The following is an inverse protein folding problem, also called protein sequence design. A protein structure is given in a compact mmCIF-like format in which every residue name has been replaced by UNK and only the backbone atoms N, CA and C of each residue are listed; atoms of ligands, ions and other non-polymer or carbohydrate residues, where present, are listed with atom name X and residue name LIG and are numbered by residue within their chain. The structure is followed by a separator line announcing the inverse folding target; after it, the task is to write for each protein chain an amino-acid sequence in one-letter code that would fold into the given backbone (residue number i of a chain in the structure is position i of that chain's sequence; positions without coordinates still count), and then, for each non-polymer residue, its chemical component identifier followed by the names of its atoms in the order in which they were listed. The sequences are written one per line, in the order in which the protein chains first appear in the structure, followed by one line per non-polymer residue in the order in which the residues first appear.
data_IF_185221005355
#
_entry.id   IF_185221005355
#
_cell.length_a   1.000
_cell.length_b   1.000
_cell.length_c   1.000
_cell.angle_alpha   90.00
_cell.angle_beta   90.00
_cell.angle_gamma   90.00
#
_symmetry.space_group_name_H-M   'P 1'
#
loop_
_entity.id
_entity.type
_entity.pdbx_description
1 polymer ?
#
# COMPACT_ATOMS: atom_id res chain seq x y z
N UNK A 1 15.17 28.33 -13.76
CA UNK A 1 15.81 29.33 -12.49
C UNK A 1 17.04 29.21 -11.85
N UNK A 2 17.97 27.88 -11.56
CA UNK A 2 19.41 27.75 -11.45
C UNK A 2 20.09 28.55 -12.48
N UNK A 3 20.30 28.75 -13.42
CA UNK A 3 21.03 29.43 -14.73
C UNK A 3 21.01 30.74 -13.92
N UNK A 4 19.95 31.05 -14.34
CA UNK A 4 19.61 32.75 -13.95
C UNK A 4 20.14 33.55 -12.99
N UNK A 5 20.04 32.15 -11.56
CA UNK A 5 20.91 32.90 -10.43
C UNK A 5 21.99 32.93 -10.39
N UNK A 6 22.83 32.13 -11.06
CA UNK A 6 24.39 31.77 -11.34
C UNK A 6 25.05 33.16 -11.87
N UNK A 7 24.12 33.73 -12.93
CA UNK A 7 24.57 34.66 -13.78
C UNK A 7 23.96 36.25 -12.63
N UNK A 8 23.17 36.45 -11.94
CA UNK A 8 22.96 37.07 -11.36
C UNK A 8 23.99 37.10 -9.97
N UNK A 9 24.19 36.28 -9.05
CA UNK A 9 24.89 36.22 -7.90
C UNK A 9 26.03 36.18 -8.62
N UNK A 10 26.91 35.74 -9.84
CA UNK A 10 28.36 36.10 -10.29
C UNK A 10 28.52 37.25 -10.07
N UNK A 11 27.93 38.30 -9.70
CA UNK A 11 28.11 39.85 -9.62
C UNK A 11 28.20 39.92 -8.33
N UNK A 12 27.68 39.52 -7.23
CA UNK A 12 27.48 39.23 -5.74
C UNK A 12 28.25 39.00 -4.75
N UNK A 13 29.11 38.30 -4.70
CA UNK A 13 29.45 37.18 -4.15
C UNK A 13 29.11 36.28 -3.08
N UNK A 14 28.05 35.81 -3.66
CA UNK A 14 27.07 34.97 -2.71
C UNK A 14 27.01 33.90 -2.93
N UNK A 15 27.74 32.84 -1.83
CA UNK A 15 27.90 31.47 -2.11
C UNK A 15 26.70 30.77 -2.72
N UNK A 16 26.27 30.42 -3.50
CA UNK A 16 25.06 29.49 -3.74
C UNK A 16 25.45 27.36 -3.25
N UNK A 17 26.84 27.44 -3.41
CA UNK A 17 26.81 25.68 -2.64
C UNK A 17 26.19 25.37 -2.03
N UNK A 18 25.90 25.85 -1.78
CA UNK A 18 25.03 25.45 0.50
C UNK A 18 23.81 25.10 0.12
N UNK A 19 23.27 25.64 -1.46
CA UNK A 19 21.74 25.52 -1.65
C UNK A 19 21.38 24.66 -2.70
N UNK A 20 20.37 24.07 -2.52
CA UNK A 20 19.77 23.42 -4.10
C UNK A 20 18.68 23.96 -4.58
N UNK A 21 18.88 24.56 -5.31
CA UNK A 21 18.06 25.50 -6.31
C UNK A 21 17.36 24.54 -7.19
N UNK A 22 15.70 24.82 -7.07
CA UNK A 22 15.13 24.33 -8.15
C UNK A 22 13.52 25.09 -8.53
N UNK A 23 13.54 25.29 -9.61
CA UNK A 23 12.34 26.31 -10.18
C UNK A 23 12.48 26.22 -11.27
N UNK A 24 10.86 26.49 -12.18
CA UNK A 24 11.08 27.02 -13.22
C UNK A 24 11.20 28.90 -13.78
N UNK A 25 11.62 29.37 -14.46
CA UNK A 25 11.90 30.94 -14.58
C UNK A 25 10.81 31.50 -15.97
N UNK A 26 9.46 31.79 -15.23
CA UNK A 26 8.78 32.27 -16.32
C UNK A 26 9.72 33.84 -17.33
N UNK A 27 8.65 34.01 -18.44
CA UNK A 27 9.44 35.29 -19.16
C UNK A 27 9.09 36.31 -18.58
N UNK A 28 8.09 36.38 -17.84
CA UNK A 28 7.84 37.79 -16.67
C UNK A 28 8.51 37.68 -15.65
N UNK A 29 9.40 36.70 -15.34
CA UNK A 29 10.43 36.81 -14.49
C UNK A 29 9.68 36.26 -13.27
N UNK A 30 8.38 35.73 -12.99
CA UNK A 30 7.81 35.03 -12.18
C UNK A 30 8.34 33.37 -11.97
N UNK A 31 8.28 33.01 -10.84
CA UNK A 31 8.71 31.56 -10.58
C UNK A 31 7.59 30.58 -10.26
N UNK A 32 7.65 29.67 -10.93
CA UNK A 32 6.70 28.27 -10.92
C UNK A 32 7.14 27.36 -10.49
N UNK A 33 6.26 26.26 -9.66
CA UNK A 33 6.29 25.72 -9.19
C UNK A 33 6.43 23.94 -10.39
N UNK A 34 6.94 23.16 -10.16
CA UNK A 34 7.09 21.85 -11.26
C UNK A 34 6.78 20.88 -10.30
N UNK A 35 5.77 19.69 -10.90
CA UNK A 35 5.71 18.40 -10.56
C UNK A 35 7.16 17.44 -9.54
N UNK A 36 8.10 18.39 -10.40
CA UNK A 36 9.44 17.71 -9.78
C UNK A 36 10.06 17.55 -8.32
N UNK A 37 9.69 19.34 -8.26
CA UNK A 37 10.41 20.28 -6.92
C UNK A 37 10.02 19.58 -5.66
N UNK A 38 8.95 18.59 -5.02
CA UNK A 38 8.72 18.30 -4.15
C UNK A 38 9.58 16.75 -3.99
N UNK A 39 9.54 16.17 -5.21
CA UNK A 39 9.88 14.42 -5.31
C UNK A 39 11.56 14.95 -5.53
N UNK A 40 11.81 15.44 -5.54
CA UNK A 40 13.66 16.19 -5.94
C UNK A 40 14.05 16.15 -4.20
N UNK A 41 13.45 17.20 -3.94
CA UNK A 41 13.55 17.49 -2.43
C UNK A 41 13.63 16.57 -1.55
N UNK A 42 12.76 15.45 -1.45
CA UNK A 42 11.95 14.72 -0.43
C UNK A 42 13.56 13.45 -0.80
N UNK A 43 13.67 13.36 -2.08
CA UNK A 43 14.68 12.69 -2.11
C UNK A 43 16.27 12.50 -1.94
N UNK A 44 16.40 14.04 -1.99
CA UNK A 44 17.85 14.17 -1.43
C UNK A 44 18.01 15.22 -0.36
N UNK A 45 16.91 15.07 0.32
CA UNK A 45 16.90 15.64 1.86
C UNK A 45 18.00 16.75 1.95
N UNK A 46 18.12 18.18 0.93
CA UNK A 46 19.09 19.05 1.52
C UNK A 46 19.05 19.81 2.54
N UNK A 47 19.87 20.36 3.18
CA UNK A 47 19.84 20.99 3.90
C UNK A 47 19.02 22.67 4.05
N UNK A 48 19.36 23.63 2.84
CA UNK A 48 18.72 24.30 2.18
C UNK A 48 18.61 24.40 0.82
N UNK A 49 17.06 24.97 0.63
CA UNK A 49 16.65 25.05 -0.88
C UNK A 49 16.37 26.65 -1.29
N UNK A 50 16.20 26.60 -2.18
CA UNK A 50 15.83 27.68 -2.68
C UNK A 50 14.95 27.23 -3.91
N UNK A 51 13.59 27.75 -3.83
CA UNK A 51 12.49 27.42 -4.74
C UNK A 51 11.87 28.36 -4.98
N UNK A 52 10.61 28.33 -6.01
CA UNK A 52 9.11 28.95 -6.11
C UNK A 52 8.37 29.33 -4.70
N UNK A 53 7.75 30.60 -4.02
CA UNK A 53 6.97 30.42 -3.70
C UNK A 53 5.70 29.22 -3.49
N UNK A 54 5.08 29.11 -3.82
CA UNK A 54 4.10 28.48 -4.83
C UNK A 54 4.38 26.55 -3.59
N UNK A 55 6.07 26.56 -4.29
CA UNK A 55 6.15 24.78 -4.36
C UNK A 55 6.59 24.83 -2.01
N UNK A 56 6.60 26.36 -1.48
CA UNK A 56 6.99 26.35 0.08
C UNK A 56 5.96 25.24 0.78
N UNK A 57 4.53 25.80 0.51
CA UNK A 57 3.50 24.97 1.30
C UNK A 57 4.18 23.48 1.22
N UNK A 58 4.54 22.77 -0.02
CA UNK A 58 4.75 21.46 -0.05
C UNK A 58 5.61 20.91 0.86
N UNK A 59 6.94 21.83 0.53
CA UNK A 59 8.18 21.28 1.24
C UNK A 59 8.85 21.55 2.50
N UNK A 60 7.46 22.37 3.43
CA UNK A 60 7.74 22.94 4.62
C UNK A 60 7.18 21.12 5.43
N UNK A 61 6.83 20.61 4.63
CA UNK A 61 6.27 19.05 5.46
C UNK A 61 7.54 18.62 5.53
N UNK A 62 8.78 18.31 4.64
CA UNK A 62 9.23 18.00 4.96
C UNK A 62 10.18 18.22 6.10
N UNK A 63 10.51 17.04 7.30
CA UNK A 63 11.64 17.45 8.29
C UNK A 63 12.78 18.13 7.71
N UNK A 64 13.52 19.01 8.54
CA UNK A 64 14.83 19.27 8.81
C UNK A 64 15.04 19.98 7.21
N UNK A 65 14.69 20.71 6.60
CA UNK A 65 14.95 21.51 5.50
C UNK A 65 14.85 23.28 5.83
N UNK A 66 15.92 23.98 5.31
CA UNK A 66 15.80 25.37 5.66
C UNK A 66 14.83 25.68 4.15
N UNK A 67 14.00 26.16 4.38
CA UNK A 67 13.36 26.97 3.16
C UNK A 67 13.67 28.61 2.84
N UNK A 68 14.03 28.34 1.55
CA UNK A 68 13.94 30.13 0.64
C UNK A 68 12.88 29.82 -0.12
N UNK A 69 11.87 30.86 -0.06
CA UNK A 69 11.19 30.89 -1.10
C UNK A 69 10.58 32.32 -1.45
N UNK A 70 10.81 32.39 -2.87
CA UNK A 70 10.41 33.70 -3.75
C UNK A 70 9.72 33.65 -4.86
N UNK A 71 8.77 34.65 -5.45
CA UNK A 71 7.66 34.40 -6.52
C UNK A 71 8.33 35.13 -7.29
N UNK A 72 9.58 36.16 -7.61
CA UNK A 72 9.55 36.83 -8.65
C UNK A 72 11.16 36.65 -8.66
N UNK A 73 11.66 36.47 -9.88
CA UNK A 73 13.45 36.63 -10.03
C UNK A 73 14.10 38.40 -9.37
N UNK A 74 13.60 38.82 -9.35
CA UNK A 74 13.72 40.26 -8.56
C UNK A 74 14.41 40.64 -7.28
N UNK A 75 13.51 39.35 -6.74
CA UNK A 75 13.50 39.19 -5.12
C UNK A 75 14.81 38.96 -4.69
N UNK A 76 15.62 38.48 -5.53
CA UNK A 76 16.79 37.95 -5.34
C UNK A 76 17.71 39.12 -5.25
N UNK A 77 17.23 40.49 -6.24
CA UNK A 77 18.14 41.66 -6.09
C UNK A 77 18.41 42.30 -4.72
N UNK A 78 17.77 42.01 -4.12
CA UNK A 78 17.35 42.57 -2.70
C UNK A 78 17.69 41.07 -1.42
N UNK A 79 17.84 40.02 -1.79
CA UNK A 79 18.45 39.20 -1.06
C UNK A 79 17.16 38.79 0.55
N UNK A 80 15.94 39.15 0.47
CA UNK A 80 15.06 39.01 1.45
C UNK A 80 14.31 37.64 1.42
N UNK A 81 14.91 36.60 1.49
CA UNK A 81 14.64 35.17 1.50
C UNK A 81 13.34 35.23 2.45
N UNK A 82 12.01 35.08 2.37
CA UNK A 82 10.98 34.79 3.27
C UNK A 82 11.49 33.02 3.55
N UNK A 83 11.32 33.02 4.85
CA UNK A 83 12.03 31.75 5.71
C UNK A 83 10.51 31.21 5.73
N UNK A 84 10.13 30.16 4.90
CA UNK A 84 9.41 29.48 5.46
C UNK A 84 8.76 29.23 6.75
N UNK A 85 7.70 28.97 7.28
CA UNK A 85 7.76 28.30 8.49
C UNK A 85 7.59 26.76 8.62
N UNK A 86 7.47 25.85 9.36
CA UNK A 86 7.19 24.96 9.74
C UNK A 86 5.71 24.20 9.46
N UNK A 87 5.10 23.29 8.78
CA UNK A 87 4.00 23.24 8.93
C UNK A 87 3.53 21.94 9.16
N UNK A 88 2.62 22.12 10.23
CA UNK A 88 2.57 20.36 10.91
C UNK A 88 1.31 20.28 10.20
N UNK A 89 1.15 18.82 10.27
CA UNK A 89 -0.04 18.17 10.00
C UNK A 89 -1.44 17.92 11.06
N UNK A 90 -2.11 18.12 10.35
CA UNK A 90 -3.59 18.73 11.61
C UNK A 90 -4.43 17.50 11.29
N UNK A 91 -4.65 16.40 11.74
CA UNK A 91 -5.05 15.10 11.32
C UNK A 91 -5.34 14.15 12.81
N UNK A 92 -6.40 13.57 13.01
CA UNK A 92 -6.23 12.45 14.04
C UNK A 92 -4.71 11.66 14.23
N UNK A 93 -4.33 11.68 15.24
CA UNK A 93 -3.07 10.92 15.58
C UNK A 93 -2.96 10.19 16.54
N UNK A 94 -2.45 8.74 16.43
CA UNK A 94 -2.08 8.27 17.52
C UNK A 94 -0.39 8.49 18.08
N UNK A 95 0.26 8.12 19.38
CA UNK A 95 1.68 8.09 19.29
C UNK A 95 2.28 6.51 19.30
N UNK A 96 2.84 5.97 19.19
CA UNK A 96 3.27 4.85 19.48
C UNK A 96 4.91 4.55 19.18
N UNK A 97 5.58 4.34 20.55
CA UNK A 97 6.79 4.62 20.74
C UNK A 97 7.84 5.70 20.14
N UNK A 98 6.95 6.99 20.71
CA UNK A 98 7.66 8.40 20.15
C UNK A 98 7.33 8.76 18.83
N UNK A 99 6.46 7.67 17.75
CA UNK A 99 6.49 7.98 16.61
C UNK A 99 5.13 8.60 16.64
N UNK A 100 4.15 9.46 15.86
CA UNK A 100 2.86 9.91 15.53
C UNK A 100 2.49 9.45 14.27
N UNK A 101 1.50 8.52 14.46
CA UNK A 101 0.64 7.91 13.09
C UNK A 101 -0.57 8.71 12.83
N UNK A 102 -0.56 9.20 11.75
CA UNK A 102 -2.09 10.29 11.22
C UNK A 102 -2.85 9.20 10.59
N UNK A 103 -4.48 9.65 10.98
CA UNK A 103 -5.88 8.68 10.14
C UNK A 103 -6.61 9.64 10.41
N UNK A 104 -7.50 9.37 9.41
CA UNK A 104 -8.83 10.12 8.97
C UNK A 104 -9.86 9.24 9.52
N UNK A 105 -10.80 9.89 10.41
CA UNK A 105 -12.11 9.20 10.89
C UNK A 105 -13.31 9.44 9.71
N UNK A 106 -12.75 9.49 8.50
CA UNK A 106 -14.22 9.30 7.55
C UNK A 106 -14.02 8.02 6.48
N UNK A 107 -15.32 7.36 6.59
CA UNK A 107 -15.92 6.16 5.98
C UNK A 107 -16.86 6.89 4.73
N UNK A 108 -16.46 6.94 3.57
CA UNK A 108 -17.50 7.73 2.78
C UNK A 108 -18.35 6.09 1.85
N UNK A 109 -17.58 4.94 2.16
CA UNK A 109 -17.87 3.59 2.05
C UNK A 109 -18.13 2.71 3.31
N UNK A 110 -19.37 2.29 4.35
CA UNK A 110 -19.28 1.16 5.22
C UNK A 110 -19.40 0.21 5.02
N UNK A 111 -19.01 -0.56 5.80
CA UNK A 111 -18.71 -1.86 5.95
C UNK A 111 -20.10 -2.81 6.43
N UNK A 112 -20.85 -1.73 7.01
CA UNK A 112 -22.52 -1.47 7.75
C UNK A 112 -23.16 -2.10 6.27
N UNK A 113 -22.71 -1.63 5.08
CA UNK A 113 -23.43 -1.92 3.56
C UNK A 113 -23.69 -3.42 3.24
N UNK A 114 -22.47 -4.05 3.98
CA UNK A 114 -22.30 -5.38 3.88
C UNK A 114 -22.93 -6.41 4.31
N UNK A 115 -24.37 -6.88 4.07
CA UNK A 115 -25.19 -7.68 4.46
C UNK A 115 -24.32 -8.72 4.98
N UNK A 116 -24.60 -9.91 5.79
CA UNK A 116 -24.00 -10.94 6.21
C UNK A 116 -22.42 -11.10 5.84
N UNK A 117 -21.98 -12.08 5.22
CA UNK A 117 -20.42 -11.97 5.02
C UNK A 117 -19.16 -11.80 6.19
N UNK A 118 -19.94 -12.54 7.85
CA UNK A 118 -18.85 -12.34 8.72
C UNK A 118 -17.33 -12.29 8.42
N UNK A 119 -17.41 -13.96 8.26
CA UNK A 119 -15.82 -14.22 7.93
C UNK A 119 -15.00 -13.85 6.68
N UNK A 120 -15.68 -13.08 5.27
CA UNK A 120 -14.89 -12.26 4.51
C UNK A 120 -14.55 -11.10 5.45
N UNK A 121 -15.61 -10.19 5.91
CA UNK A 121 -15.01 -9.14 6.77
C UNK A 121 -14.44 -9.61 7.80
N UNK A 122 -14.06 -10.43 8.37
CA UNK A 122 -13.20 -10.99 9.15
C UNK A 122 -11.70 -11.23 8.52
N UNK A 123 -11.93 -11.64 7.69
CA UNK A 123 -10.67 -11.82 6.88
C UNK A 123 -10.00 -10.84 6.39
N UNK A 124 -11.19 -9.77 5.63
CA UNK A 124 -10.72 -8.87 5.58
C UNK A 124 -9.54 -7.27 6.89
N UNK A 125 -10.39 -7.93 7.96
CA UNK A 125 -10.00 -6.87 9.00
C UNK A 125 -8.70 -7.66 9.60
N UNK A 126 -8.63 -8.42 9.74
CA UNK A 126 -7.07 -9.53 9.79
C UNK A 126 -5.66 -9.16 9.15
N UNK A 127 -6.67 -9.20 6.99
CA UNK A 127 -5.56 -8.72 6.09
C UNK A 127 -4.97 -6.94 6.42
N UNK A 128 -5.99 -6.05 6.63
CA UNK A 128 -5.86 -5.06 7.17
C UNK A 128 -4.95 -4.51 8.64
N UNK A 129 -5.18 -5.26 9.21
CA UNK A 129 -4.37 -5.36 10.52
C UNK A 129 -3.00 -5.62 10.82
N UNK A 130 -2.67 -6.63 9.70
CA UNK A 130 -1.46 -7.40 9.85
C UNK A 130 -0.73 -7.02 8.38
N UNK A 131 -1.81 -6.06 7.32
CA UNK A 131 -1.12 -5.77 5.98
C UNK A 131 -0.68 -6.44 5.56
N UNK A 132 -1.81 -8.52 5.31
CA UNK A 132 -1.59 -9.00 4.46
C UNK A 132 -1.97 -9.29 3.22
N UNK A 133 -1.58 -10.24 2.22
CA UNK A 133 -2.13 -10.07 0.98
C UNK A 133 -3.23 -11.25 1.10
N UNK A 134 -4.72 -10.80 0.46
CA UNK A 134 -5.84 -11.11 0.57
C UNK A 134 -5.92 -11.62 -1.06
N UNK A 135 -7.05 -13.01 -0.87
CA UNK A 135 -8.00 -13.35 -2.34
C UNK A 135 -9.29 -13.79 -1.57
N UNK A 136 -10.05 -13.34 -2.15
CA UNK A 136 -11.67 -13.91 -1.95
C UNK A 136 -12.03 -14.43 -3.13
N UNK A 137 -12.29 -15.74 -3.10
CA UNK A 137 -12.52 -16.88 -4.79
C UNK A 137 -14.05 -16.81 -4.21
N UNK A 138 -15.53 -16.72 -5.25
CA UNK A 138 -16.65 -17.01 -4.62
C UNK A 138 -17.50 -16.92 -5.44
N UNK A 139 -18.77 -16.91 -6.02
CA UNK A 139 -19.49 -16.85 -6.82
C UNK A 139 -19.73 -14.91 -7.53
N UNK A 140 -20.28 -14.95 -8.67
CA UNK A 140 -20.82 -13.42 -9.10
C UNK A 140 -21.83 -12.96 -7.91
N UNK A 141 -21.78 -11.49 -7.27
CA UNK A 141 -22.55 -11.03 -6.94
C UNK A 141 -22.44 -11.36 -5.25
N UNK A 142 -21.60 -11.96 -4.85
CA UNK A 142 -21.19 -12.01 -3.26
C UNK A 142 -21.07 -11.48 -2.90
N UNK A 143 -20.67 -10.37 -2.78
CA UNK A 143 -19.73 -9.09 -2.43
C UNK A 143 -18.52 -9.00 -2.29
N UNK A 144 -17.42 -9.68 -3.06
CA UNK A 144 -15.91 -9.93 -2.81
C UNK A 144 -15.02 -8.25 -3.02
N UNK A 145 -15.90 -7.77 -4.07
CA UNK A 145 -14.98 -6.49 -4.52
C UNK A 145 -15.66 -5.25 -3.77
N UNK A 146 -17.04 -5.46 -3.31
CA UNK A 146 -17.73 -4.64 -2.48
C UNK A 146 -16.41 -4.44 -1.06
N UNK A 147 -16.44 -5.64 -0.48
CA UNK A 147 -15.61 -5.97 0.75
C UNK A 147 -13.92 -5.34 0.55
N UNK A 148 -13.43 -5.73 -0.74
CA UNK A 148 -12.08 -4.79 -1.03
C UNK A 148 -12.13 -3.45 -0.66
N UNK A 149 -13.09 -3.22 -1.90
CA UNK A 149 -12.88 -1.48 -2.03
C UNK A 149 -13.28 -0.50 -0.55
N UNK A 150 -13.54 -1.27 0.56
CA UNK A 150 -13.96 -0.65 1.89
C UNK A 150 -12.87 -1.17 2.54
N UNK A 151 -12.08 -2.30 2.47
CA UNK A 151 -11.16 -2.45 2.81
C UNK A 151 -10.02 -0.86 3.25
N UNK A 152 -10.00 -0.10 2.16
CA UNK A 152 -8.74 1.40 2.35
C UNK A 152 -9.49 2.33 3.25
N UNK A 153 -10.71 1.53 3.75
CA UNK A 153 -11.25 2.86 5.20
C UNK A 153 -10.94 2.41 6.18
N UNK A 154 -10.01 1.16 6.57
CA UNK A 154 -9.94 -0.02 7.68
C UNK A 154 -8.19 0.20 7.78
N UNK A 155 -7.76 0.85 7.35
CA UNK A 155 -6.10 0.07 6.52
C UNK A 155 -5.34 1.53 7.85
N UNK A 156 -4.13 0.39 8.40
CA UNK A 156 -3.58 1.06 9.82
C UNK A 156 -3.12 2.86 9.51
N UNK A 157 -3.09 3.40 10.20
CA UNK A 157 -2.76 5.22 10.30
C UNK A 157 -1.24 5.15 9.54
N UNK A 158 -0.79 5.95 9.22
CA UNK A 158 0.21 6.73 8.18
C UNK A 158 1.42 7.01 9.29
N UNK A 159 2.60 6.86 9.21
CA UNK A 159 3.79 8.33 9.87
C UNK A 159 3.49 9.33 8.60
N UNK A 160 4.41 10.34 8.73
CA UNK A 160 4.61 11.29 8.59
C UNK A 160 5.40 11.09 7.13
N UNK A 161 6.82 10.08 7.23
CA UNK A 161 7.39 9.67 6.02
C UNK A 161 6.45 8.75 4.98
N UNK A 162 5.51 7.81 5.41
CA UNK A 162 4.77 7.23 4.72
C UNK A 162 3.91 8.18 3.67
N UNK A 163 3.19 8.97 4.42
CA UNK A 163 2.12 10.05 3.86
C UNK A 163 3.16 11.09 2.94
N UNK A 164 4.75 11.54 2.71
CA UNK A 164 5.62 11.88 2.33
C UNK A 164 5.43 10.99 1.18
N UNK A 165 6.14 9.89 1.48
CA UNK A 165 6.32 9.49 -0.01
C UNK A 165 5.12 8.95 -0.58
N UNK A 166 3.83 8.40 -0.16
CA UNK A 166 2.44 8.93 -1.01
C UNK A 166 2.58 10.16 -1.84
N UNK A 167 2.53 10.88 -1.65
CA UNK A 167 2.65 12.85 -2.29
C UNK A 167 3.80 12.89 -3.00
N UNK A 168 4.79 12.21 -3.27
CA UNK A 168 5.76 11.87 -3.63
C UNK A 168 5.37 11.75 -5.34
N UNK A 169 4.80 9.91 -4.69
CA UNK A 169 4.22 9.48 -6.06
C UNK A 169 2.72 10.76 -6.72
N UNK A 170 1.85 11.23 -5.73
CA UNK A 170 0.98 11.87 -6.30
C UNK A 170 1.37 13.37 -7.10
N UNK A 171 2.06 13.86 -7.01
CA UNK A 171 3.17 15.00 -7.68
C UNK A 171 3.56 14.25 -8.79
N UNK A 172 4.46 13.29 -8.56
CA UNK A 172 4.94 12.95 -10.20
C UNK A 172 3.73 12.35 -11.14
N UNK A 173 2.45 12.02 -10.67
CA UNK A 173 1.55 11.93 -11.72
C UNK A 173 0.80 13.17 -11.72
N UNK A 174 0.88 14.31 -11.51
CA UNK A 174 0.38 15.92 -11.69
C UNK A 174 -1.00 15.59 -10.75
N UNK A 175 -1.08 14.83 -9.68
CA UNK A 175 -1.66 15.48 -8.85
C UNK A 175 -1.43 16.18 -7.95
N UNK A 176 -2.70 16.65 -7.41
CA UNK A 176 -2.31 18.19 -6.18
C UNK A 176 -2.21 17.30 -4.92
N UNK A 177 -1.01 17.42 -4.76
CA UNK A 177 -0.75 17.11 -2.87
C UNK A 177 -1.19 17.75 -1.47
N UNK A 178 -2.30 16.76 -0.88
CA UNK A 178 -2.63 17.39 0.25
C UNK A 178 -2.15 17.08 1.34
N UNK A 179 -1.26 15.99 1.48
CA UNK A 179 -0.95 15.11 2.67
C UNK A 179 -2.09 14.68 3.47
N UNK A 180 -2.97 14.40 3.07
CA UNK A 180 -4.11 13.46 3.60
C UNK A 180 -3.77 11.75 3.89
N UNK A 181 -3.84 11.52 5.29
CA UNK A 181 -3.44 10.37 5.50
C UNK A 181 -4.04 9.11 5.21
N UNK A 182 -3.95 9.03 4.00
CA UNK A 182 -5.26 7.70 3.41
C UNK A 182 -3.93 7.05 2.69
N UNK A 183 -4.20 5.91 2.79
CA UNK A 183 -3.49 4.94 2.06
C UNK A 183 -3.56 4.61 0.67
N UNK A 184 -3.29 4.53 -0.71
CA UNK A 184 -3.50 4.65 -2.06
C UNK A 184 -4.31 2.93 -2.29
N UNK A 185 -5.54 3.48 -3.19
CA UNK A 185 -5.93 2.71 -3.47
C UNK A 185 -6.04 1.97 -5.29
N UNK A 186 -4.99 0.94 -5.51
CA UNK A 186 -5.02 1.11 -6.88
C UNK A 186 -5.76 -0.31 -7.91
N UNK A 187 -6.78 -0.19 -8.50
CA UNK A 187 -7.56 -1.50 -8.80
C UNK A 187 -6.82 -0.86 -10.35
N UNK A 188 -6.23 -1.92 -11.12
CA UNK A 188 -6.13 -1.80 -12.83
C UNK A 188 -6.85 -2.66 -13.47
N UNK A 189 -7.57 -2.42 -14.38
CA UNK A 189 -7.97 -3.66 -15.30
C UNK A 189 -7.41 -4.47 -15.96
N UNK A 190 -8.12 -5.75 -15.82
CA UNK A 190 -7.60 -6.87 -16.43
C UNK A 190 -6.61 -7.10 -17.66
N UNK A 191 -7.19 -6.15 -18.22
CA UNK A 191 -6.53 -5.75 -19.85
C UNK A 191 -5.34 -5.16 -19.43
N UNK A 192 -4.78 -4.95 -18.42
CA UNK A 192 -3.71 -3.62 -18.73
C UNK A 192 -2.51 -4.32 -18.89
N UNK A 193 -1.84 -3.42 -19.32
CA UNK A 193 -0.94 -4.44 -19.85
C UNK A 193 0.71 -4.16 -18.83
N UNK A 194 1.78 -4.62 -18.89
CA UNK A 194 2.71 -5.26 -18.04
C UNK A 194 3.43 -3.79 -17.67
N UNK A 195 3.55 -3.34 -18.76
CA UNK A 195 3.80 -1.48 -18.73
C UNK A 195 3.29 -0.64 -18.01
N UNK A 196 2.06 -0.76 -17.57
CA UNK A 196 0.86 -0.26 -17.09
C UNK A 196 1.57 -0.56 -15.28
N UNK A 197 1.25 -1.44 -15.17
CA UNK A 197 1.54 -2.01 -14.23
C UNK A 197 2.38 -1.72 -13.81
N UNK A 198 3.80 -2.47 -13.98
CA UNK A 198 5.13 -2.22 -13.25
C UNK A 198 5.83 -1.03 -13.67
N UNK A 199 5.43 -0.28 -14.37
CA UNK A 199 6.12 0.65 -15.09
C UNK A 199 6.61 1.01 -16.46
N UNK A 200 7.29 1.58 -17.30
CA UNK A 200 8.07 1.20 -18.40
C UNK A 200 7.67 2.22 -19.30
N UNK A 201 8.02 1.77 -20.61
CA UNK A 201 7.99 2.19 -21.87
C UNK A 201 8.31 2.51 -23.01
N UNK A 202 8.57 2.93 -24.11
CA UNK A 202 9.06 3.32 -25.22
C UNK A 202 10.12 4.74 -25.50
N UNK A 203 9.09 5.76 -24.80
CA UNK A 203 9.40 7.01 -24.91
C UNK A 203 9.82 7.93 -23.73
N UNK A 204 9.74 7.01 -22.51
CA UNK A 204 10.87 7.31 -21.08
C UNK A 204 9.93 6.45 -20.07
N UNK A 205 10.45 6.76 -19.10
CA UNK A 205 10.05 5.94 -17.95
C UNK A 205 8.52 6.36 -17.22
N UNK A 206 7.74 5.62 -17.42
CA UNK A 206 6.26 6.25 -16.88
C UNK A 206 6.10 4.78 -15.41
N UNK A 207 6.28 5.66 -14.89
CA UNK A 207 5.80 5.06 -13.09
C UNK A 207 4.55 3.96 -13.19
N UNK A 208 4.51 2.69 -12.83
CA UNK A 208 3.04 1.51 -12.96
C UNK A 208 2.34 1.75 -12.08
N UNK A 209 1.18 1.58 -11.94
CA UNK A 209 0.00 1.44 -11.20
C UNK A 209 0.91 0.95 -9.71
N UNK A 210 1.75 0.06 -9.70
CA UNK A 210 2.04 -0.48 -8.52
C UNK A 210 2.99 0.20 -7.85
N UNK A 211 3.74 0.88 -8.22
CA UNK A 211 4.59 1.73 -7.82
C UNK A 211 3.35 3.09 -6.73
N UNK A 212 2.71 3.57 -7.49
CA UNK A 212 1.33 4.03 -7.34
C UNK A 212 0.62 3.63 -6.21
N UNK A 213 0.27 2.34 -5.68
CA UNK A 213 -0.10 1.59 -5.09
C UNK A 213 0.81 1.26 -3.55
N UNK A 214 2.18 2.23 -3.76
CA UNK A 214 2.85 2.03 -2.41
C UNK A 214 2.24 2.45 -1.27
N UNK A 215 2.17 1.93 -0.21
CA UNK A 215 2.15 1.81 1.18
C UNK A 215 0.08 1.60 1.33
N UNK A 216 -0.19 1.31 0.19
CA UNK A 216 -1.37 1.23 -0.19
C UNK A 216 -2.13 0.08 -0.45
N UNK A 217 -3.40 -0.29 -0.68
CA UNK A 217 -3.99 -1.46 -1.86
C UNK A 217 -3.57 -1.41 -3.27
N UNK A 218 -3.24 -2.82 -3.64
CA UNK A 218 -3.23 -3.32 -5.43
C UNK A 218 -3.67 -3.97 -5.09
N UNK A 219 -5.26 -4.05 -5.98
CA UNK A 219 -6.69 -4.59 -6.68
C UNK A 219 -6.77 -5.38 -7.39
N UNK A 220 -6.70 -6.56 -7.70
CA UNK A 220 -6.89 -7.08 -8.71
C UNK A 220 -8.21 -7.84 -9.46
N UNK A 221 -9.02 -7.46 -10.01
CA UNK A 221 -10.61 -8.09 -10.15
C UNK A 221 -10.21 -8.87 -11.15
N UNK A 222 -11.16 -9.68 -11.09
CA UNK A 222 -10.79 -10.68 -11.88
C UNK A 222 -9.49 -11.64 -12.18
N UNK A 223 -8.83 -12.15 -11.31
CA UNK A 223 -7.65 -12.20 -11.44
C UNK A 223 -7.21 -13.14 -12.06
N UNK A 224 -7.72 -14.19 -12.36
CA UNK A 224 -7.35 -15.25 -14.14
C UNK A 224 -7.32 -14.58 -14.88
N UNK A 225 -8.28 -13.61 -15.23
CA UNK A 225 -7.93 -12.88 -16.44
C UNK A 225 -6.64 -11.90 -16.63
N UNK A 226 -5.85 -11.41 -16.02
CA UNK A 226 -4.65 -10.66 -15.99
C UNK A 226 -3.70 -11.54 -17.31
N UNK A 227 -3.16 -11.24 -18.13
CA UNK A 227 -1.93 -11.86 -18.51
C UNK A 227 -0.96 -12.39 -18.02
N UNK A 228 -0.66 -13.31 -18.43
CA UNK A 228 0.28 -14.49 -17.77
C UNK A 228 1.83 -13.92 -17.27
N UNK A 229 2.04 -13.02 -17.73
CA UNK A 229 3.31 -12.67 -18.06
C UNK A 229 3.18 -11.00 -16.69
N UNK A 230 2.41 -11.03 -16.72
CA UNK A 230 1.54 -9.75 -15.52
C UNK A 230 1.86 -10.56 -14.40
N UNK A 231 1.21 -11.87 -14.19
CA UNK A 231 0.86 -12.48 -12.68
C UNK A 231 2.30 -13.05 -12.67
N UNK A 232 2.95 -13.83 -13.31
CA UNK A 232 4.20 -13.89 -12.85
C UNK A 232 5.03 -12.89 -12.27
N UNK A 233 5.21 -11.41 -13.08
CA UNK A 233 5.85 -10.69 -13.06
C UNK A 233 5.28 -9.87 -10.90
N UNK A 234 4.52 -9.95 -10.78
CA UNK A 234 4.07 -9.62 -8.95
C UNK A 234 4.71 -10.93 -8.20
N UNK A 235 5.42 -11.68 -8.45
CA UNK A 235 6.12 -12.52 -7.33
C UNK A 235 7.37 -11.66 -6.71
N UNK A 236 8.17 -11.05 -7.57
CA UNK A 236 8.92 -10.40 -7.31
C UNK A 236 8.66 -8.64 -6.03
N UNK A 237 8.00 -8.04 -6.94
CA UNK A 237 7.18 -6.51 -5.98
C UNK A 237 6.62 -7.26 -4.91
N UNK A 238 5.86 -8.65 -4.22
CA UNK A 238 5.14 -8.96 -3.49
C UNK A 238 6.26 -9.82 -2.29
N UNK A 239 7.40 -10.08 -3.15
CA UNK A 239 8.36 -10.84 -1.83
C UNK A 239 9.34 -9.53 -1.75
N UNK A 240 9.88 -9.02 -2.30
CA UNK A 240 11.09 -8.22 -1.98
C UNK A 240 10.84 -6.75 -1.97
N UNK A 241 8.86 -6.39 -2.25
CA UNK A 241 8.82 -5.15 -2.13
C UNK A 241 9.14 -4.01 -2.82
N UNK A 242 10.07 -4.65 -3.74
CA UNK A 242 10.47 -3.46 -4.76
C UNK A 242 10.01 -4.15 -6.44
N UNK A 243 10.22 -3.04 -7.16
CA UNK A 243 10.62 -2.86 -8.78
C UNK A 243 11.48 -2.41 -9.32
N UNK A 244 12.48 -3.18 -9.78
CA UNK A 244 13.32 -2.14 -10.46
C UNK A 244 13.23 -2.35 -12.16
N UNK A 245 12.92 -1.30 -12.77
CA UNK A 245 13.08 -0.84 -14.29
C UNK A 245 13.98 -1.11 -15.18
N UNK A 246 14.78 -1.55 -15.54
CA UNK A 246 15.49 -1.78 -16.33
C UNK A 246 15.50 -1.26 -17.83
N UNK A 247 16.51 -0.25 -18.28
CA UNK A 247 16.64 0.06 -19.38
C UNK A 247 17.83 0.02 -19.81
N UNK A 248 17.93 0.43 -21.37
CA UNK A 248 18.99 0.57 -21.63
C UNK A 248 20.09 1.43 -21.01
N UNK A 249 19.70 2.73 -20.76
CA UNK A 249 20.49 4.60 -20.61
C UNK A 249 20.02 4.06 -18.91
N UNK A 250 19.10 3.53 -18.17
CA UNK A 250 18.63 3.57 -16.78
C UNK A 250 18.33 2.39 -15.96
N UNK A 251 18.67 2.17 -14.57
CA UNK A 251 17.69 1.61 -13.70
C UNK A 251 16.98 2.54 -12.43
N UNK A 252 15.94 2.65 -12.62
CA UNK A 252 14.74 2.34 -12.44
C UNK A 252 14.60 1.98 -11.00
N UNK A 253 14.99 1.83 -9.26
CA UNK A 253 14.05 1.23 -8.85
C UNK A 253 13.21 1.87 -7.87
N UNK A 254 11.97 0.99 -7.45
CA UNK A 254 10.52 2.02 -6.78
C UNK A 254 10.55 0.79 -5.65
N UNK A 255 9.83 1.68 -4.42
CA UNK A 255 9.51 0.67 -3.48
C UNK A 255 8.20 0.66 -3.66
N UNK A 256 7.72 -1.20 -3.07
CA UNK A 256 6.33 -1.39 -3.57
C UNK A 256 5.88 -2.46 -2.38
N UNK A 257 5.64 -1.80 -1.28
CA UNK A 257 5.17 -2.18 0.46
C UNK A 257 3.86 -2.15 0.19
N UNK A 258 3.43 -2.95 -0.23
CA UNK A 258 1.56 -3.00 -0.62
C UNK A 258 1.29 -3.98 -0.10
N UNK A 259 -0.30 -3.85 0.51
CA UNK A 259 -0.97 -5.54 0.39
C UNK A 259 -2.05 -5.19 -1.18
N UNK A 260 -1.26 -6.66 -1.26
CA UNK A 260 -1.92 -7.32 -2.78
C UNK A 260 -3.93 -7.30 -2.53
N UNK A 261 -4.33 -7.48 -3.12
CA UNK A 261 -5.67 -7.52 -2.64
C UNK A 261 -6.32 -8.02 -4.34
N UNK A 262 -6.93 -9.36 -4.01
CA UNK A 262 -7.74 -10.29 -5.69
C UNK A 262 -9.22 -10.63 -5.11
N UNK A 263 -9.48 -10.34 -6.16
CA UNK A 263 -10.85 -11.71 -6.64
C UNK A 263 -10.80 -12.32 -7.55
N UNK A 264 -11.60 -13.65 -7.43
CA UNK A 264 -11.73 -14.13 -8.53
C UNK A 264 -13.19 -15.03 -8.45
N UNK A 265 -13.69 -15.35 -9.57
CA UNK A 265 -14.82 -16.67 -9.55
C UNK A 265 -13.96 -17.92 -9.32
N UNK A 266 -14.93 -18.98 -8.69
CA UNK A 266 -14.67 -20.30 -8.42
C UNK A 266 -14.52 -21.19 -10.03
N UNK A 267 -14.93 -20.42 -11.25
CA UNK A 267 -14.69 -21.33 -12.42
C UNK A 267 -14.94 -20.40 -13.57
N UNK A 268 -14.86 -20.68 -14.62
CA UNK A 268 -15.22 -19.75 -15.87
C UNK A 268 -16.67 -19.05 -15.39
N UNK A 269 -17.38 -20.07 -15.54
CA UNK A 269 -19.00 -19.67 -15.53
C UNK A 269 -19.32 -18.79 -14.04
N UNK A 270 -18.61 -18.94 -13.05
CA UNK A 270 -18.68 -18.28 -12.08
C UNK A 270 -19.66 -19.03 -10.53
N UNK A 271 -20.46 -20.18 -11.16
CA UNK A 271 -21.55 -21.31 -10.34
C UNK A 271 -20.92 -22.59 -9.67
N UNK A 272 -19.92 -22.45 -10.25
CA UNK A 272 -19.58 -24.05 -8.56
C UNK A 272 -19.67 -23.88 -7.17
N UNK A 273 -19.70 -22.76 -6.67
CA UNK A 273 -19.46 -22.62 -5.33
C UNK A 273 -21.22 -21.85 -5.09
N UNK A 274 -21.76 -21.79 -6.10
CA UNK A 274 -23.36 -21.31 -6.32
C UNK A 274 -24.43 -22.20 -5.60
N UNK A 275 -25.59 -21.90 -4.32
CA UNK A 275 -26.37 -23.04 -4.28
C UNK A 275 -27.82 -22.64 -5.13
N UNK A 276 -27.72 -21.60 -5.68
CA UNK A 276 -29.06 -21.66 -6.46
C UNK A 276 -28.53 -22.18 -7.75
N UNK A 277 -27.36 -22.04 -8.22
CA UNK A 277 -26.91 -22.28 -10.14
C UNK A 277 -26.09 -23.24 -10.31
N UNK A 278 -26.37 -24.03 -11.17
CA UNK A 278 -25.96 -25.34 -11.57
C UNK A 278 -24.11 -25.32 -12.40
N UNK A 279 -22.95 -25.17 -12.13
CA UNK A 279 -21.76 -24.94 -12.61
C UNK A 279 -22.35 -25.88 -14.08
N UNK A 280 -22.06 -25.45 -15.20
CA UNK A 280 -21.64 -26.14 -16.70
C UNK A 280 -20.17 -25.78 -17.07
N UNK A 281 -18.91 -25.90 -16.39
CA UNK A 281 -17.33 -26.19 -16.97
C UNK A 281 -17.51 -27.90 -16.43
N UNK A 282 -16.49 -28.38 -17.12
CA UNK A 282 -16.21 -29.14 -17.37
C UNK A 282 -14.73 -29.09 -16.13
N UNK A 283 -14.25 -30.40 -15.38
CA UNK A 283 -13.15 -30.26 -14.59
C UNK A 283 -11.97 -29.85 -15.05
N UNK A 284 -11.81 -29.79 -16.30
CA UNK A 284 -10.88 -29.75 -17.32
C UNK A 284 -10.65 -27.91 -17.68
N UNK A 285 -11.66 -27.01 -17.48
CA UNK A 285 -11.87 -25.91 -17.71
C UNK A 285 -11.77 -25.32 -16.27
N UNK A 286 -12.36 -25.95 -15.10
CA UNK A 286 -12.17 -25.56 -14.14
C UNK A 286 -10.52 -25.95 -13.45
N UNK A 287 -9.96 -26.32 -13.64
CA UNK A 287 -8.60 -26.88 -13.64
C UNK A 287 -7.35 -25.85 -14.87
N UNK A 288 -8.25 -25.35 -15.82
CA UNK A 288 -6.88 -24.50 -16.98
C UNK A 288 -7.45 -23.59 -16.13
N UNK A 289 -8.40 -22.81 -15.85
CA UNK A 289 -9.00 -21.38 -15.90
C UNK A 289 -8.06 -21.50 -13.80
N UNK A 290 -8.17 -22.29 -13.23
CA UNK A 290 -7.19 -21.98 -11.81
C UNK A 290 -5.91 -22.01 -11.85
N UNK A 291 -5.25 -23.05 -12.93
CA UNK A 291 -4.25 -22.98 -12.92
C UNK A 291 -3.32 -21.97 -13.42
N UNK A 292 -4.26 -20.66 -14.40
CA UNK A 292 -3.65 -19.30 -14.77
C UNK A 292 -3.05 -18.83 -13.32
N UNK A 293 -3.26 -19.37 -12.39
CA UNK A 293 -2.74 -18.56 -11.13
C UNK A 293 -1.31 -19.43 -11.07
N UNK A 294 -0.02 -19.26 -10.39
CA UNK A 294 0.88 -20.32 -10.28
C UNK A 294 0.63 -20.17 -8.75
N UNK A 295 1.44 -21.73 -8.59
CA UNK A 295 1.57 -22.03 -6.96
C UNK A 295 2.83 -20.89 -5.98
N UNK A 296 3.19 -20.80 -6.60
CA UNK A 296 4.28 -19.36 -6.66
C UNK A 296 3.67 -18.10 -5.84
N UNK A 297 2.92 -18.00 -7.05
CA UNK A 297 1.82 -16.39 -6.92
C UNK A 297 1.16 -17.00 -5.15
N UNK A 298 0.91 -17.90 -5.40
CA UNK A 298 -0.76 -17.97 -4.16
C UNK A 298 0.25 -18.37 -2.64
N UNK A 299 1.65 -19.00 -2.95
CA UNK A 299 2.45 -18.58 -2.08
C UNK A 299 2.92 -17.41 -0.82
N UNK A 300 2.29 -16.23 -1.98
CA UNK A 300 2.79 -15.13 -1.50
C UNK A 300 1.19 -14.13 -1.12
N UNK A 301 0.16 -14.79 -1.01
CA UNK A 301 -1.20 -14.36 -0.80
C UNK A 301 -1.50 -15.24 0.79
N UNK A 302 -1.07 -14.66 1.50
CA UNK A 302 -1.44 -15.18 3.14
C UNK A 302 -2.87 -15.70 3.56
N UNK A 303 -3.95 -14.68 2.65
CA UNK A 303 -5.06 -15.28 3.28
C UNK A 303 -6.20 -15.45 2.36
N UNK A 304 -6.53 -16.51 2.35
CA UNK A 304 -7.27 -17.26 1.08
C UNK A 304 -8.92 -17.41 1.74
N UNK A 305 -9.35 -17.20 0.67
CA UNK A 305 -11.07 -17.11 1.61
C UNK A 305 -12.12 -17.33 0.22
N UNK A 306 -12.77 -18.73 0.67
CA UNK A 306 -13.97 -19.08 -0.08
C UNK A 306 -15.17 -18.60 0.08
N UNK A 307 -16.09 -16.87 -0.55
CA UNK A 307 -16.89 -16.94 0.00
C UNK A 307 -18.18 -17.44 -1.05
N UNK A 308 -19.20 -17.91 -0.08
CA UNK A 308 -20.71 -18.20 -0.26
C UNK A 308 -21.78 -17.38 -0.03
N UNK A 309 -22.67 -17.63 -0.20
CA UNK A 309 -23.75 -16.69 0.07
C UNK A 309 -24.04 -17.01 1.29
N UNK A 310 -24.39 -15.98 2.38
CA UNK A 310 -24.23 -16.06 3.34
C UNK A 310 -26.11 -15.33 3.77
N UNK A 311 -27.41 -15.56 4.32
CA UNK A 311 -28.12 -15.18 4.64
C UNK A 311 -28.15 -14.65 5.49
N UNK A 312 -27.31 -14.05 6.66
CA UNK A 312 -27.02 -13.86 8.09
C UNK A 312 -27.13 -12.13 7.50
N UNK A 313 -27.93 -11.99 8.90
CA UNK A 313 -27.74 -10.02 8.52
C UNK A 313 -27.17 -9.49 9.51
N UNK A 314 -26.20 -10.09 9.87
CA UNK A 314 -24.98 -9.32 11.33
C UNK A 314 -24.35 -8.01 10.35
N UNK A 315 -24.12 -7.22 10.88
CA UNK A 315 -23.71 -5.83 10.07
C UNK A 315 -22.63 -5.54 11.30
N UNK A 316 -21.21 -5.15 10.81
CA UNK A 316 -20.40 -4.65 11.27
C UNK A 316 -19.86 -3.19 10.68
N UNK A 317 -19.83 -1.73 11.35
CA UNK A 317 -19.19 -0.43 10.88
C UNK A 317 -17.92 -0.56 10.43
N UNK A 318 -17.43 0.19 9.33
CA UNK A 318 -16.12 0.45 9.33
C UNK A 318 -15.43 1.05 10.13
N UNK A 319 -16.02 2.07 11.20
CA UNK A 319 -15.44 2.54 12.53
C UNK A 319 -15.26 1.39 13.08
N UNK A 320 -15.80 0.65 14.04
CA UNK A 320 -15.68 -0.35 14.67
C UNK A 320 -14.45 -1.58 14.27
N UNK A 321 -14.48 -1.53 12.98
CA UNK A 321 -13.48 -2.53 11.75
C UNK A 321 -12.05 -1.60 12.46
N UNK A 322 -12.05 -0.42 11.92
CA UNK A 322 -10.98 0.26 12.53
C UNK A 322 -10.64 0.51 13.78
N UNK A 323 -11.47 0.47 14.39
CA UNK A 323 -10.91 0.83 16.00
C UNK A 323 -10.28 -0.62 16.43
N UNK A 324 -10.50 -1.87 16.04
CA UNK A 324 -10.15 -2.98 15.98
C UNK A 324 -8.35 -3.07 15.55
N UNK A 325 -8.23 -2.12 14.40
CA UNK A 325 -6.84 -2.29 13.44
C UNK A 325 -6.22 -1.20 14.02
N UNK A 326 -6.36 -0.07 14.87
CA UNK A 326 -5.97 0.57 15.43
C UNK A 326 -5.28 -0.18 17.09
N UNK A 327 -5.95 -0.68 17.67
CA UNK A 327 -5.81 -1.72 18.22
C UNK A 327 -4.21 -2.83 18.12
N UNK A 328 -4.57 -3.56 17.01
CA UNK A 328 -3.25 -4.59 16.49
C UNK A 328 -2.65 -3.68 16.25
N UNK A 329 -2.85 -2.52 15.34
CA UNK A 329 -1.42 -1.70 15.22
C UNK A 329 -0.65 -1.03 15.97
N UNK A 330 -1.43 -0.67 17.36
CA UNK A 330 -0.36 -0.77 18.55
C UNK A 330 0.41 -1.93 19.38
N UNK A 331 -0.74 -2.82 19.52
CA UNK A 331 0.42 -4.17 19.83
C UNK A 331 1.40 -4.56 18.82
N UNK A 332 1.27 -4.45 17.75
CA UNK A 332 2.57 -4.12 16.61
C UNK A 332 3.47 -3.26 16.17
N UNK A 333 3.89 -2.67 17.34
CA UNK A 333 4.25 -1.49 17.42
C UNK A 333 4.60 -0.44 16.75
N UNK A 334 3.44 -0.21 15.77
CA UNK A 334 3.59 0.55 14.62
C UNK A 334 4.30 -0.04 13.75
N UNK A 335 4.34 -1.46 13.45
CA UNK A 335 4.40 -2.04 12.60
C UNK A 335 3.84 -3.32 11.83
N UNK A 336 3.48 -3.55 10.32
CA UNK A 336 3.07 -4.89 10.13
C UNK A 336 3.56 -6.23 10.52
N UNK A 337 2.64 -6.99 10.72
CA UNK A 337 2.92 -8.45 11.15
C UNK A 337 3.30 -9.26 9.87
N UNK A 338 3.08 -8.65 8.43
CA UNK A 338 3.19 -9.57 7.21
C UNK A 338 4.79 -8.99 7.07
N UNK A 339 5.13 -7.62 7.52
CA UNK A 339 7.12 -7.52 7.46
C UNK A 339 7.74 -7.96 8.24
N UNK A 340 7.45 -8.88 8.97
CA UNK A 340 8.38 -9.81 9.78
C UNK A 340 9.33 -10.22 9.14
N UNK A 341 10.49 -10.49 9.70
CA UNK A 341 11.84 -11.15 8.75
C UNK A 341 11.45 -12.30 9.39
N UNK A 342 12.11 -13.49 8.40
CA UNK A 342 12.21 -14.76 8.76
C UNK A 342 12.86 -15.24 9.86
N UNK A 343 13.81 -14.33 10.88
CA UNK A 343 14.29 -14.98 11.97
C UNK A 343 13.27 -14.23 13.01
N UNK A 344 11.87 -13.76 12.62
CA UNK A 344 11.65 -13.56 13.65
C UNK A 344 11.13 -14.67 14.76
N UNK A 345 10.99 -14.74 15.98
CA UNK A 345 10.54 -15.41 17.02
C UNK A 345 9.12 -15.66 17.72
N UNK A 346 8.54 -16.34 17.29
CA UNK A 346 7.02 -16.04 17.54
C UNK A 346 6.86 -16.78 18.88
N UNK A 347 5.85 -16.04 19.92
CA UNK A 347 5.93 -16.85 21.18
C UNK A 347 4.34 -17.73 20.89
N UNK A 348 4.68 -19.07 21.14
CA UNK A 348 3.26 -19.83 20.81
C UNK A 348 2.72 -20.50 22.04
N UNK A 349 1.13 -20.62 22.68
CA UNK A 349 1.05 -21.36 23.92
C UNK A 349 1.55 -22.84 23.31
N UNK A 350 1.84 -23.91 24.18
CA UNK A 350 2.27 -25.16 24.57
C UNK A 350 0.85 -25.85 23.32
N UNK A 351 -0.36 -25.55 23.39
CA UNK A 351 -1.23 -26.28 22.87
C UNK A 351 -1.13 -25.50 21.05
N UNK A 352 -0.89 -24.28 20.72
CA UNK A 352 -0.86 -23.75 19.53
C UNK A 352 0.57 -24.58 18.79
N UNK A 353 1.90 -24.74 19.67
CA UNK A 353 2.78 -25.79 19.44
C UNK A 353 2.13 -27.03 18.34
N UNK A 354 1.52 -27.92 19.54
CA UNK A 354 0.96 -29.47 19.56
C UNK A 354 0.00 -28.64 17.84
N UNK A 355 -0.79 -27.90 17.67
CA UNK A 355 -1.73 -27.87 16.37
C UNK A 355 -0.62 -27.79 14.98
N UNK A 356 0.19 -26.64 15.16
CA UNK A 356 1.24 -26.40 14.64
C UNK A 356 1.93 -27.53 13.91
N UNK A 357 2.64 -28.71 15.03
CA UNK A 357 3.18 -29.57 14.61
C UNK A 357 2.49 -30.65 13.75
N UNK A 358 1.10 -30.78 14.02
CA UNK A 358 0.01 -31.76 13.42
C UNK A 358 -0.13 -30.72 11.91
N UNK A 359 -0.64 -29.57 11.96
CA UNK A 359 -0.43 -28.88 10.36
C UNK A 359 0.38 -29.03 9.32
N UNK A 360 1.62 -29.09 10.35
CA UNK A 360 3.14 -29.60 9.37
C UNK A 360 2.93 -31.01 8.67
N UNK A 361 2.63 -31.71 9.72
CA UNK A 361 2.25 -32.96 8.85
C UNK A 361 1.43 -32.94 8.20
N UNK A 362 0.27 -32.73 8.23
CA UNK A 362 -0.59 -33.67 7.78
C UNK A 362 -1.33 -32.07 6.33
N UNK A 363 -0.57 -31.15 6.32
CA UNK A 363 -0.46 -30.22 4.83
C UNK A 363 0.61 -30.33 4.29
N UNK A 364 1.65 -30.63 4.93
CA UNK A 364 3.13 -30.77 4.24
C UNK A 364 3.98 -29.00 4.21
N UNK A 365 3.22 -28.31 5.06
CA UNK A 365 4.05 -27.00 5.27
C UNK A 365 5.49 -27.22 5.08
N UNK A 366 5.67 -25.84 3.81
CA UNK A 366 6.84 -25.59 3.28
C UNK A 366 7.64 -24.43 4.75
N UNK A 367 8.17 -23.76 4.85
CA UNK A 367 9.39 -23.26 6.06
C UNK A 367 8.36 -21.58 5.72
N UNK A 368 8.25 -21.45 4.55
CA UNK A 368 7.88 -20.01 3.84
C UNK A 368 5.86 -20.30 4.39
N UNK A 369 5.12 -21.21 4.23
CA UNK A 369 3.71 -21.12 4.37
C UNK A 369 3.65 -21.25 6.17
N UNK A 370 4.22 -22.22 6.83
CA UNK A 370 4.50 -21.83 8.00
C UNK A 370 4.56 -20.56 9.01
N UNK A 371 6.16 -19.70 8.63
CA UNK A 371 5.95 -18.67 8.67
C UNK A 371 5.16 -17.42 8.28
N UNK A 372 4.35 -17.75 7.13
CA UNK A 372 2.88 -17.09 6.55
C UNK A 372 1.87 -17.24 8.04
N UNK A 373 1.47 -18.29 7.84
CA UNK A 373 0.81 -18.74 8.76
C UNK A 373 0.98 -18.27 10.29
N UNK A 374 1.71 -18.01 11.08
CA UNK A 374 2.21 -17.64 12.25
C UNK A 374 2.29 -15.93 12.48
N UNK A 375 2.54 -15.56 11.12
CA UNK A 375 2.30 -13.99 10.92
C UNK A 375 0.52 -13.27 11.00
N UNK A 376 -0.42 -14.57 9.92
CA UNK A 376 -1.48 -14.34 10.25
C UNK A 376 -2.23 -14.63 11.95
N UNK A 377 -1.17 -15.97 12.55
CA UNK A 377 -1.57 -16.08 13.35
C UNK A 377 -1.23 -14.84 14.66
N UNK A 378 -0.45 -14.16 14.45
CA UNK A 378 0.17 -13.21 15.33
C UNK A 378 -0.76 -11.92 15.00
N UNK A 379 -1.08 -11.65 13.88
CA UNK A 379 -2.13 -10.59 13.78
C UNK A 379 -3.29 -10.71 14.91
N UNK A 380 -3.89 -12.75 14.32
CA UNK A 380 -5.28 -12.51 15.29
C UNK A 380 -5.17 -12.28 16.66
N UNK A 381 -3.96 -13.09 17.60
CA UNK A 381 -4.25 -12.46 18.48
C UNK A 381 -3.76 -11.14 19.03
N UNK A 382 -2.92 -10.23 17.93
CA UNK A 382 -2.52 -8.74 18.40
C UNK A 382 -4.47 -7.75 18.33
N UNK A 383 -5.76 -8.90 17.28
CA UNK A 383 -6.79 -8.12 17.40
C UNK A 383 -7.36 -8.03 18.48
N UNK A 384 -7.19 -9.09 19.44
CA UNK A 384 -7.73 -9.51 20.33
C UNK A 384 -6.78 -8.86 21.74
N UNK A 385 -5.78 -8.05 21.48
CA UNK A 385 -4.97 -7.30 22.30
C UNK A 385 -3.89 -8.63 23.41
N UNK A 386 -3.92 -9.19 22.48
CA UNK A 386 -2.66 -10.67 23.25
C UNK A 386 -1.13 -10.49 22.55
N UNK A 387 -0.19 -10.47 23.15
CA UNK A 387 1.15 -10.67 22.14
C UNK A 387 1.43 -12.53 22.32
N UNK A 388 1.09 -13.66 22.67
CA UNK A 388 1.34 -14.64 22.47
C UNK A 388 -0.19 -15.46 21.72
N UNK A 389 0.54 -16.40 20.73
CA UNK A 389 -0.03 -17.20 19.92
C UNK A 389 -0.90 -17.88 20.38
N UNK A 390 -2.45 -18.42 20.55
CA UNK A 390 -2.70 -19.26 21.21
C UNK A 390 -4.07 -19.85 20.21
N UNK A 391 -3.98 -21.58 20.72
CA UNK A 391 -4.81 -22.16 19.69
C UNK A 391 -6.06 -21.80 18.87
N UNK A 392 -6.15 -21.15 19.18
CA UNK A 392 -7.63 -20.34 18.73
C UNK A 392 -6.81 -19.42 17.61
N UNK A 393 -6.13 -18.57 17.65
CA UNK A 393 -5.27 -17.74 16.54
C UNK A 393 -4.91 -18.63 15.63
N UNK A 394 -4.28 -19.79 15.69
CA UNK A 394 -3.55 -20.85 14.74
C UNK A 394 -4.61 -21.56 13.93
N UNK A 395 -5.87 -21.80 14.63
CA UNK A 395 -6.94 -22.67 14.09
C UNK A 395 -7.61 -22.06 13.22
N UNK A 396 -7.63 -20.38 13.43
CA UNK A 396 -8.15 -19.83 12.60
C UNK A 396 -7.36 -19.09 11.52
N UNK A 397 -6.26 -18.72 12.12
CA UNK A 397 -5.27 -19.15 10.59
C UNK A 397 -5.20 -19.82 9.53
N UNK A 398 -5.36 -21.10 10.24
CA UNK A 398 -5.62 -22.20 9.39
C UNK A 398 -6.80 -22.19 8.57
N UNK A 399 -7.82 -21.87 8.88
CA UNK A 399 -9.04 -21.61 8.18
C UNK A 399 -8.87 -20.93 6.69
N UNK A 400 -8.27 -20.11 6.62
CA UNK A 400 -7.89 -18.49 5.63
C UNK A 400 -6.63 -19.28 4.62
N UNK A 401 -6.27 -20.33 4.89
CA UNK A 401 -5.09 -21.03 4.04
C UNK A 401 -5.83 -21.46 2.62
N UNK A 402 -5.52 -21.69 2.01
CA UNK A 402 -5.25 -22.14 0.37
C UNK A 402 -5.39 -23.48 0.89
N UNK A 403 -6.42 -24.35 0.49
CA UNK A 403 -6.41 -25.97 0.56
C UNK A 403 -5.72 -26.32 -0.42
#
# INVERSE_FOLDING_TARGET
MPIALSILYHKKDIDLREFLVLGELGLDGKLKDTNTIFPIILSLKPKKVIIPLESAGKVSKIPGIEIYAFSHIKEFEEFAPKKSEKSELNYDSININGKKYYYLNEFKEDFKDVIGQNEAKEAALISAAGFHNILFEGSPGVGKSMIINRMKYILPPMSLEEILEVEKYNSLEGKEVTFKPVRPYRAPHYSSTKAAIFGGGSRGAKIGEIAFANKGILFFDELPYFQKDVLENLRLPLQDKKVLISRVNSKIEYETDILFAAAMNPCPCGNLLSPLKECRCTDLEIRRYKNRISEPLYDRIEIYHQMIEDDSKDTISSKEMFEKVLTAFEMQKGKFNANLEENYQFDLENEAYDILNKAKRNFALSKRSEFNLLKVAKTIANLDKRDKIKKVDLLKALKYRKR
#
